data_IF_956511317149
#
_entry.id   IF_956511317149
#
_cell.length_a   1.000
_cell.length_b   1.000
_cell.length_c   1.000
_cell.angle_alpha   90.00
_cell.angle_beta   90.00
_cell.angle_gamma   90.00
#
_symmetry.space_group_name_H-M   'P 1'
#
loop_
_entity.id
_entity.type
_entity.pdbx_description
1 polymer ?
#
# COMPACT_ATOMS: atom_id res chain seq x y z
N UNK A 1 1.51 -10.59 20.53
CA UNK A 1 0.95 -10.30 19.44
C UNK A 1 1.20 -11.15 18.21
N UNK A 2 0.00 -11.69 18.00
CA UNK A 2 0.20 -12.54 16.75
C UNK A 2 0.00 -11.62 15.80
N UNK A 3 0.76 -11.70 14.90
CA UNK A 3 0.85 -10.44 13.34
C UNK A 3 -0.82 -10.80 12.60
N UNK A 4 -1.33 -11.45 13.04
CA UNK A 4 -3.18 -11.05 12.81
C UNK A 4 -3.28 -10.07 13.22
N UNK A 5 -3.15 -9.90 14.69
CA UNK A 5 -3.77 -8.47 15.47
C UNK A 5 -3.06 -7.45 15.16
N UNK A 6 -1.91 -7.36 15.08
CA UNK A 6 -1.72 -6.34 14.30
C UNK A 6 -2.16 -5.62 13.37
N UNK A 7 -2.13 -6.64 12.19
CA UNK A 7 -2.97 -6.55 11.14
C UNK A 7 -4.85 -6.20 10.79
N UNK A 8 -4.96 -6.74 11.99
CA UNK A 8 -6.38 -6.29 12.20
C UNK A 8 -6.51 -5.22 13.23
N UNK A 9 -5.53 -4.33 13.99
CA UNK A 9 -5.61 -3.11 13.83
C UNK A 9 -5.34 -1.74 13.06
N UNK A 10 -4.60 -2.27 12.03
CA UNK A 10 -4.47 -1.33 11.31
C UNK A 10 -5.61 -1.27 10.14
N UNK A 11 -6.25 -1.81 9.65
CA UNK A 11 -7.25 -2.16 9.15
C UNK A 11 -8.69 -1.46 9.56
N UNK A 12 -8.70 -1.83 10.50
CA UNK A 12 -9.83 -0.95 11.87
C UNK A 12 -9.34 0.70 11.80
N UNK A 13 -8.03 0.88 11.92
CA UNK A 13 -7.86 2.64 12.16
C UNK A 13 -7.83 2.85 10.73
N UNK A 14 -7.26 2.27 9.79
CA UNK A 14 -7.99 2.75 8.18
C UNK A 14 -9.27 2.82 8.04
N UNK A 15 -9.78 2.23 8.35
CA UNK A 15 -11.52 1.75 8.04
C UNK A 15 -11.38 0.62 7.14
N UNK A 16 -10.05 -0.11 6.44
CA UNK A 16 -9.95 -0.68 5.35
C UNK A 16 -10.90 -2.11 5.51
N UNK A 17 -11.97 -2.66 4.21
CA UNK A 17 -12.66 -3.71 4.22
C UNK A 17 -12.13 -5.12 3.82
N UNK A 18 -11.19 -4.11 2.38
CA UNK A 18 -10.94 -4.94 1.01
C UNK A 18 -9.50 -5.68 1.77
N UNK A 19 -9.05 -5.98 2.64
CA UNK A 19 -8.39 -6.59 3.27
C UNK A 19 -7.33 -7.62 2.76
N UNK A 20 -7.94 -8.92 2.02
CA UNK A 20 -7.38 -9.82 0.90
C UNK A 20 -6.35 -9.18 -0.03
N UNK A 21 -6.20 -7.91 -0.64
CA UNK A 21 -5.23 -7.23 -1.79
C UNK A 21 -3.65 -7.01 -0.63
N UNK A 22 -3.81 -6.44 1.03
CA UNK A 22 -3.34 -6.12 1.48
C UNK A 22 -2.21 -7.12 2.31
N UNK A 23 -0.67 -6.51 2.75
CA UNK A 23 0.15 -7.21 3.46
C UNK A 23 0.79 -6.25 4.08
N UNK A 24 1.33 -6.73 5.49
CA UNK A 24 2.70 -6.15 5.90
C UNK A 24 3.96 -6.91 5.34
N UNK A 25 4.94 -5.73 5.18
CA UNK A 25 6.10 -5.88 4.67
C UNK A 25 6.90 -5.16 5.85
N UNK A 26 7.99 -6.05 6.36
CA UNK A 26 9.05 -5.85 6.93
C UNK A 26 10.53 -6.29 6.66
N UNK A 27 11.49 -5.41 7.14
CA UNK A 27 13.23 -5.54 6.22
C UNK A 27 13.30 -7.01 7.71
N UNK A 28 13.65 -8.15 7.19
CA UNK A 28 14.54 -8.92 8.36
C UNK A 28 15.67 -8.74 8.60
N UNK A 29 16.23 -9.73 9.92
CA UNK A 29 17.45 -9.32 10.13
C UNK A 29 18.38 -9.26 9.14
N UNK A 30 18.14 -9.95 7.76
CA UNK A 30 19.14 -10.07 6.68
C UNK A 30 19.40 -8.85 5.27
N UNK A 31 18.59 -7.92 5.86
CA UNK A 31 18.19 -6.66 5.42
C UNK A 31 17.31 -7.13 3.69
N UNK A 32 16.48 -8.20 3.89
CA UNK A 32 15.39 -8.43 2.81
C UNK A 32 14.14 -8.27 3.38
N UNK A 33 13.58 -7.82 2.22
CA UNK A 33 12.14 -7.47 2.33
C UNK A 33 11.42 -8.60 2.95
N UNK A 34 10.63 -8.84 3.43
CA UNK A 34 9.63 -10.36 3.60
C UNK A 34 8.69 -9.64 4.03
N UNK A 35 6.95 -10.39 3.36
CA UNK A 35 5.75 -10.33 3.98
C UNK A 35 5.69 -10.93 5.24
N UNK A 36 4.93 -10.72 6.69
CA UNK A 36 4.62 -10.74 7.64
C UNK A 36 3.67 -11.70 7.25
N UNK A 37 3.55 -13.26 7.95
CA UNK A 37 2.23 -14.20 8.10
C UNK A 37 1.75 -13.93 9.29
N UNK A 38 0.75 -14.05 8.88
CA UNK A 38 -0.62 -13.56 9.73
C UNK A 38 -0.97 -14.52 10.96
N UNK A 39 -0.46 -15.72 10.29
CA UNK A 39 -0.43 -17.36 11.39
C UNK A 39 0.71 -17.32 12.41
N UNK A 40 1.46 -16.31 12.05
CA UNK A 40 2.65 -16.54 13.15
C UNK A 40 2.55 -15.07 14.24
N UNK A 41 3.38 -15.24 15.16
CA UNK A 41 3.64 -14.36 16.13
C UNK A 41 4.53 -13.25 15.45
N UNK A 42 4.35 -11.75 15.63
CA UNK A 42 5.19 -11.17 14.79
C UNK A 42 6.73 -11.14 15.09
N UNK A 43 6.95 -11.59 17.01
CA UNK A 43 8.50 -11.77 16.94
C UNK A 43 9.17 -13.02 16.71
N UNK A 44 8.62 -13.82 16.06
CA UNK A 44 8.77 -15.05 15.85
C UNK A 44 9.33 -14.75 14.51
N UNK A 45 9.35 -14.37 13.63
CA UNK A 45 9.59 -13.65 12.01
C UNK A 45 10.93 -13.38 12.00
N UNK A 46 11.96 -13.13 12.64
CA UNK A 46 13.07 -12.45 12.39
C UNK A 46 13.40 -10.97 11.83
N UNK A 47 11.99 -10.28 12.08
CA UNK A 47 11.64 -9.20 12.22
C UNK A 47 13.61 -8.36 12.58
N UNK A 48 13.63 -7.40 11.62
CA UNK A 48 14.67 -6.57 12.20
C UNK A 48 14.38 -6.04 13.64
N UNK A 49 15.36 -5.95 14.10
CA UNK A 49 15.09 -5.25 15.78
C UNK A 49 15.68 -3.92 15.77
N UNK A 50 14.96 -3.36 15.36
CA UNK A 50 14.97 -2.01 15.58
C UNK A 50 13.99 -1.24 16.33
N UNK A 51 14.01 -0.15 16.94
CA UNK A 51 12.76 0.34 18.08
C UNK A 51 12.34 1.86 17.05
N UNK A 52 11.26 1.94 16.66
CA UNK A 52 10.24 1.09 16.91
C UNK A 52 10.12 -0.47 15.58
N UNK A 53 9.92 -1.07 15.59
CA UNK A 53 9.28 -2.36 14.61
C UNK A 53 9.29 -1.77 13.37
N UNK A 54 9.52 -1.40 12.41
CA UNK A 54 9.33 -0.64 10.68
C UNK A 54 8.12 -2.21 10.30
N UNK A 55 6.83 -1.70 9.86
CA UNK A 55 6.42 -2.64 9.40
C UNK A 55 5.50 -1.23 8.27
N UNK A 56 5.84 -1.84 6.52
CA UNK A 56 5.16 -0.81 5.70
C UNK A 56 4.13 -1.76 5.18
N UNK A 57 2.85 -1.48 5.23
CA UNK A 57 1.02 -2.03 4.94
C UNK A 57 1.28 -0.99 2.98
N UNK A 58 1.56 -2.10 2.74
CA UNK A 58 1.21 -2.29 0.62
C UNK A 58 0.37 -3.23 0.01
N UNK A 59 -0.14 -3.27 -1.02
CA UNK A 59 -0.80 -4.01 -2.02
C UNK A 59 0.09 -5.51 -1.94
N UNK A 60 -0.61 -6.67 -1.43
CA UNK A 60 0.48 -8.03 -1.96
C UNK A 60 -0.32 -8.35 -3.52
N UNK A 61 -1.37 -8.54 -3.39
CA UNK A 61 -2.39 -8.49 -4.44
C UNK A 61 -2.64 -7.41 -5.29
N UNK A 62 -3.00 -7.28 -6.55
CA UNK A 62 -3.48 -6.18 -7.45
C UNK A 62 -4.81 -7.19 -8.27
N UNK A 63 -5.90 -6.04 -8.17
CA UNK A 63 -7.51 -6.34 -9.11
C UNK A 63 -6.87 -6.93 -10.35
N UNK A 64 -7.79 -7.78 -11.11
CA UNK A 64 -7.73 -7.95 -12.22
C UNK A 64 -8.25 -6.72 -13.12
N UNK A 65 -9.50 -6.37 -12.67
CA UNK A 65 -10.05 -4.72 -12.88
C UNK A 65 -9.99 -3.92 -11.58
N UNK A 66 -9.84 -2.41 -11.45
CA UNK A 66 -9.61 -1.94 -10.84
C UNK A 66 -11.16 -1.12 -10.70
N UNK A 67 -11.95 -0.88 -12.03
CA UNK A 67 -12.85 -0.36 -11.60
C UNK A 67 -14.03 -0.88 -11.37
N UNK A 68 -14.28 -2.35 -11.11
CA UNK A 68 -15.41 -3.53 -10.71
C UNK A 68 -14.83 -3.98 -9.62
N UNK A 69 -13.93 -4.31 -9.29
CA UNK A 69 -13.33 -5.16 -7.86
C UNK A 69 -13.18 -4.11 -6.91
N UNK A 70 -12.58 -2.72 -7.16
CA UNK A 70 -12.20 -2.33 -5.78
C UNK A 70 -13.49 -1.01 -5.51
N UNK A 71 -14.20 -1.41 -4.73
CA UNK A 71 -15.26 -0.70 -3.62
C UNK A 71 -14.98 0.74 -2.90
N UNK A 72 -14.60 0.31 -1.79
CA UNK A 72 -13.95 1.65 -1.02
C UNK A 72 -13.22 2.50 -1.31
N UNK A 73 -13.54 3.59 -1.31
CA UNK A 73 -12.86 5.03 -1.45
C UNK A 73 -11.29 4.68 -1.37
N UNK A 74 -10.86 4.43 -0.01
CA UNK A 74 -9.82 4.22 0.89
C UNK A 74 -8.95 3.17 0.12
N UNK A 75 -9.54 1.72 -0.60
CA UNK A 75 -8.79 1.22 -1.28
C UNK A 75 -8.32 1.43 -2.31
N UNK A 76 -9.22 2.10 -2.92
CA UNK A 76 -9.09 2.89 -4.54
C UNK A 76 -7.80 3.91 -3.81
N UNK A 77 -7.69 4.73 -3.30
CA UNK A 77 -6.71 5.60 -2.68
C UNK A 77 -5.89 5.66 -2.25
N UNK A 78 -5.16 3.97 -1.74
CA UNK A 78 -4.25 3.25 -0.73
C UNK A 78 -3.39 2.24 -2.44
N UNK A 79 -3.82 1.96 -3.17
CA UNK A 79 -3.84 1.37 -4.72
C UNK A 79 -2.96 2.56 -5.35
N UNK A 80 -4.13 3.59 -5.77
CA UNK A 80 -3.24 5.11 -6.16
C UNK A 80 -1.93 5.25 -5.51
N UNK A 81 -1.77 5.62 -4.46
CA UNK A 81 -0.71 5.74 -3.87
C UNK A 81 0.60 4.82 -3.82
N UNK A 82 0.00 3.99 -4.01
CA UNK A 82 1.39 2.65 -4.12
C UNK A 82 1.82 2.88 -5.36
N UNK A 83 0.81 2.92 -6.23
CA UNK A 83 1.05 2.89 -8.11
C UNK A 83 1.72 4.01 -8.59
N UNK A 84 1.14 5.02 -7.77
CA UNK A 84 1.90 6.52 -7.88
C UNK A 84 3.24 6.50 -7.29
N UNK A 85 3.74 5.78 -5.99
CA UNK A 85 5.00 5.82 -5.32
C UNK A 85 6.11 5.34 -6.39
N UNK A 86 5.85 3.69 -6.91
CA UNK A 86 6.15 2.80 -8.02
C UNK A 86 6.62 3.19 -9.22
N UNK A 87 5.63 4.55 -9.78
CA UNK A 87 5.55 5.26 -10.66
C UNK A 87 7.26 6.39 -10.69
N UNK A 88 7.20 7.15 -9.58
CA UNK A 88 8.09 7.81 -9.15
C UNK A 88 9.31 7.41 -8.76
N UNK A 89 9.14 5.95 -8.06
CA UNK A 89 10.59 5.44 -7.80
C UNK A 89 11.44 4.96 -8.94
N UNK A 90 10.75 4.59 -10.19
CA UNK A 90 10.89 4.54 -11.78
C UNK A 90 11.01 2.56 -11.39
N UNK A 91 10.11 2.21 -10.67
CA UNK A 91 9.84 0.66 -10.18
C UNK A 91 8.94 0.05 -11.45
N UNK A 92 7.93 1.21 -11.53
CA UNK A 92 7.09 0.47 -12.87
C UNK A 92 7.58 1.37 -13.80
N UNK A 93 7.83 1.03 -15.29
CA UNK A 93 8.11 1.62 -16.30
C UNK A 93 6.65 2.69 -16.59
N UNK A 94 6.71 3.39 -17.01
CA UNK A 94 5.48 4.18 -17.32
C UNK A 94 6.04 5.08 -18.42
N UNK A 95 5.37 4.94 -19.22
CA UNK A 95 5.66 6.32 -21.01
C UNK A 95 5.46 7.45 -20.53
N UNK A 96 6.07 8.82 -20.98
CA UNK A 96 6.20 9.98 -20.65
C UNK A 96 4.73 10.72 -20.59
N UNK A 97 3.98 10.25 -21.78
CA UNK A 97 2.70 10.79 -22.05
C UNK A 97 1.86 10.35 -21.07
N UNK A 98 1.59 9.02 -20.55
CA UNK A 98 0.87 8.52 -19.68
C UNK A 98 1.20 8.78 -17.90
N UNK A 99 2.65 8.92 -17.91
CA UNK A 99 3.07 9.62 -16.62
C UNK A 99 2.56 11.49 -16.03
N UNK A 100 2.51 11.90 -17.60
CA UNK A 100 1.50 13.19 -17.21
C UNK A 100 0.39 12.78 -17.53
N UNK A 101 -0.42 12.09 -17.92
CA UNK A 101 -1.71 11.86 -17.59
C UNK A 101 -2.25 11.30 -16.40
N UNK A 102 -1.06 10.63 -15.63
CA UNK A 102 -1.23 10.16 -14.17
C UNK A 102 -1.16 11.33 -13.19
N UNK A 103 -0.45 12.25 -13.84
CA UNK A 103 0.18 13.30 -12.92
C UNK A 103 -1.38 14.35 -13.08
N UNK A 104 -2.16 14.71 -13.84
CA UNK A 104 -2.90 15.67 -13.92
C UNK A 104 -3.80 14.99 -13.45
N UNK A 105 -4.67 13.25 -13.02
CA UNK A 105 -5.68 12.69 -12.74
C UNK A 105 -4.93 12.74 -11.00
N UNK A 106 -3.94 12.80 -10.76
CA UNK A 106 -3.18 12.89 -9.71
C UNK A 106 -3.63 14.32 -8.58
N UNK A 107 -3.12 15.26 -9.51
CA UNK A 107 -3.30 17.03 -8.72
C UNK A 107 -5.11 16.96 -8.55
N UNK A 108 -6.33 16.42 -9.49
CA UNK A 108 -7.04 16.80 -9.60
C UNK A 108 -7.62 15.85 -8.19
N UNK A 109 -7.72 14.42 -8.25
CA UNK A 109 -7.67 13.53 -7.03
C UNK A 109 -7.16 14.52 -5.43
N UNK A 110 -6.32 15.18 -5.63
CA UNK A 110 -5.54 15.83 -3.85
C UNK A 110 -6.46 17.11 -3.89
N UNK A 111 -6.57 18.30 -5.24
CA UNK A 111 -6.95 19.44 -5.10
C UNK A 111 -8.21 19.58 -5.87
N UNK A 112 -9.18 18.88 -5.66
CA UNK A 112 -10.24 19.02 -6.66
C UNK A 112 -10.31 19.90 -7.98
N UNK A 113 -11.30 20.30 -8.32
CA UNK A 113 -11.28 20.85 -9.62
C UNK A 113 -10.47 22.37 -9.47
N UNK A 114 -9.98 22.59 -10.74
CA UNK A 114 -8.53 23.59 -11.44
C UNK A 114 -9.83 24.84 -10.94
N UNK A 115 -9.24 26.03 -10.27
CA UNK A 115 -9.50 26.96 -10.31
C UNK A 115 -8.94 28.49 -10.56
N UNK A 116 -8.75 28.82 -12.10
CA UNK A 116 -7.83 29.81 -12.51
C UNK A 116 -7.67 30.91 -11.56
N UNK A 117 -9.25 31.66 -11.28
CA UNK A 117 -9.13 32.71 -10.13
C UNK A 117 -8.62 32.67 -8.65
#
# INVERSE_FOLDING_TARGET
TTAKQLFDQVEKTIGLSEIWFFGLQYTDSKGLTTWLKLNKKVLTQDVKKENPLLFKFRAKFYPVDVGEELIHDITVRLFYLHVRYANLSDEIYCPPDTSVLLASYAVQAKHGDYNPD
#
